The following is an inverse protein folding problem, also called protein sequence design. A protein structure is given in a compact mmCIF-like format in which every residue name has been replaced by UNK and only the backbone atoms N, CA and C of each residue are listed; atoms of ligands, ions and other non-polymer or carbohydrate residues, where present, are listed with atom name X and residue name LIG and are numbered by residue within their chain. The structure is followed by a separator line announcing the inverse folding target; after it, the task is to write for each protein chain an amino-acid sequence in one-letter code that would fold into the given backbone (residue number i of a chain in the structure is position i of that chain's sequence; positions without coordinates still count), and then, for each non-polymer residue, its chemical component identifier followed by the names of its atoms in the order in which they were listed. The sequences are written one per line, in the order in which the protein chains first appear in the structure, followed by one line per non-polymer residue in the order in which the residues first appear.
data_IF_327056738471
#
_entry.id   IF_327056738471
#
_cell.length_a   1.000
_cell.length_b   1.000
_cell.length_c   1.000
_cell.angle_alpha   90.00
_cell.angle_beta   90.00
_cell.angle_gamma   90.00
#
_symmetry.space_group_name_H-M   'P 1'
#
loop_
_entity.id
_entity.type
_entity.pdbx_description
1 polymer ?
#
# COMPACT_ATOMS: atom_id res chain seq x y z
N UNK A 1 -8.79 -13.71 2.03
CA UNK A 1 -8.66 -12.44 1.97
C UNK A 1 -7.53 -12.28 2.04
N UNK A 2 -6.64 -11.65 1.47
CA UNK A 2 -5.26 -10.90 1.36
C UNK A 2 -5.31 -9.44 2.29
N UNK A 3 -3.90 -8.95 3.17
CA UNK A 3 -3.94 -8.17 3.67
C UNK A 3 -2.39 -7.80 3.29
N UNK A 4 -2.47 -6.34 2.69
CA UNK A 4 -1.28 -6.01 2.14
C UNK A 4 -0.34 -4.92 2.87
N UNK A 5 0.34 -5.00 3.54
CA UNK A 5 0.95 -3.87 3.96
C UNK A 5 2.04 -2.50 2.79
N UNK A 6 1.69 -1.49 2.39
CA UNK A 6 2.23 -0.90 1.24
C UNK A 6 2.96 0.69 2.38
N UNK A 7 3.97 0.48 1.94
CA UNK A 7 4.57 1.70 2.46
C UNK A 7 5.35 2.54 0.98
N UNK A 8 4.21 3.89 1.17
CA UNK A 8 4.09 4.43 0.07
C UNK A 8 5.09 6.30 -0.45
N UNK A 9 5.91 6.32 -1.24
CA UNK A 9 6.15 7.73 -1.04
C UNK A 9 5.46 8.41 -1.82
N UNK A 10 4.01 9.26 -1.22
CA UNK A 10 3.72 10.37 -1.67
C UNK A 10 4.00 11.47 -2.45
N UNK A 11 5.27 12.11 -2.24
CA UNK A 11 5.90 12.88 -3.37
C UNK A 11 6.29 12.14 -4.18
N UNK A 12 7.21 11.10 -4.31
CA UNK A 12 8.02 10.80 -5.53
C UNK A 12 6.48 9.47 -6.17
N UNK A 13 5.31 9.67 -5.68
CA UNK A 13 4.30 8.95 -6.13
C UNK A 13 4.57 7.28 -6.21
N UNK A 14 5.40 6.33 -5.27
CA UNK A 14 5.94 5.74 -5.77
C UNK A 14 5.80 4.42 -4.39
N UNK A 15 5.81 2.87 -4.55
CA UNK A 15 5.51 2.27 -3.71
C UNK A 15 6.81 1.64 -3.65
N UNK A 16 7.50 1.84 -2.01
CA UNK A 16 8.60 1.42 -1.55
C UNK A 16 9.10 0.64 -1.03
N UNK A 17 7.33 -0.10 -0.45
CA UNK A 17 7.55 -1.70 0.32
C UNK A 17 6.06 -2.81 0.11
N UNK A 18 6.23 -3.39 -0.18
CA UNK A 18 4.68 -4.32 -0.23
C UNK A 18 5.33 -5.29 0.38
N UNK A 19 4.27 -5.99 1.43
CA UNK A 19 4.06 -7.32 2.42
C UNK A 19 2.64 -7.97 2.19
N UNK A 20 2.56 -9.34 2.01
CA UNK A 20 1.60 -9.91 2.31
C UNK A 20 1.63 -10.83 3.52
N UNK A 21 0.78 -10.89 3.97
CA UNK A 21 0.10 -11.62 5.02
C UNK A 21 -1.38 -11.90 5.07
N UNK A 22 -1.50 -13.55 5.39
CA UNK A 22 -2.29 -14.27 5.91
C UNK A 22 -3.77 -13.87 6.96
N UNK A 23 -2.94 -12.69 8.06
CA UNK A 23 -3.68 -12.83 9.52
C UNK A 23 -3.44 -11.10 9.44
N UNK A 24 -4.69 -10.60 9.67
CA UNK A 24 -5.26 -9.30 9.54
C UNK A 24 -4.36 -8.43 10.70
N UNK A 25 -3.77 -9.26 11.61
CA UNK A 25 -3.37 -8.91 12.93
C UNK A 25 -2.19 -9.26 12.37
N UNK A 26 -1.37 -9.69 12.16
CA UNK A 26 0.02 -9.41 11.89
C UNK A 26 0.48 -8.35 10.64
N UNK A 27 -0.59 -8.21 10.29
CA UNK A 27 -0.52 -7.12 9.24
C UNK A 27 -0.42 -5.40 9.59
N UNK A 28 -1.21 -5.47 10.53
CA UNK A 28 -1.53 -4.77 11.53
C UNK A 28 -0.25 -4.22 12.63
N UNK A 29 0.25 -5.54 12.94
CA UNK A 29 1.48 -5.76 13.75
C UNK A 29 2.78 -4.65 12.82
N UNK A 30 2.81 -5.40 11.75
CA UNK A 30 3.96 -4.68 10.83
C UNK A 30 3.79 -3.19 10.30
N UNK A 31 2.59 -2.65 10.34
CA UNK A 31 2.15 -1.73 9.90
C UNK A 31 2.82 -0.73 11.34
N UNK A 32 2.10 -0.98 12.82
CA UNK A 32 2.98 0.05 13.47
C UNK A 32 4.18 0.13 13.53
N UNK A 33 5.08 -1.08 13.50
CA UNK A 33 6.40 -1.35 13.29
C UNK A 33 7.44 -0.51 12.48
N UNK A 34 6.35 -0.32 11.10
CA UNK A 34 6.85 0.68 10.30
C UNK A 34 6.48 2.18 10.23
N UNK A 35 5.26 2.00 10.84
CA UNK A 35 5.13 3.52 10.92
C UNK A 35 6.51 4.41 12.19
N UNK A 36 6.80 3.29 13.25
CA UNK A 36 7.78 4.03 13.92
C UNK A 36 9.16 3.83 13.46
N UNK A 37 9.83 2.83 11.98
CA UNK A 37 10.59 3.18 11.19
C UNK A 37 10.78 4.41 10.40
N UNK A 38 9.55 4.73 10.06
CA UNK A 38 9.21 5.78 9.08
C UNK A 38 8.74 6.96 9.85
N UNK A 39 9.24 7.47 11.30
CA UNK A 39 9.05 8.15 11.75
C UNK A 39 9.34 9.43 11.49
N UNK A 40 8.95 10.84 11.08
CA UNK A 40 9.56 11.90 10.84
C UNK A 40 10.02 11.92 9.14
N UNK A 41 9.18 11.08 8.63
CA UNK A 41 9.16 11.20 7.04
C UNK A 41 7.16 11.65 6.79
N UNK A 42 7.20 12.68 6.57
CA UNK A 42 6.15 13.56 6.37
C UNK A 42 5.37 12.60 5.43
N UNK A 43 6.30 12.50 4.46
CA UNK A 43 5.82 11.93 2.78
C UNK A 43 5.88 10.19 2.66
N UNK A 44 5.83 10.15 3.38
CA UNK A 44 5.69 8.32 4.06
C UNK A 44 3.98 8.12 4.43
N UNK A 45 3.62 7.52 3.42
CA UNK A 45 2.22 6.58 4.23
C UNK A 45 2.42 5.36 4.06
N UNK A 46 2.20 4.97 5.66
CA UNK A 46 2.06 3.39 5.75
C UNK A 46 0.90 2.99 5.98
N UNK A 47 0.13 2.12 5.30
CA UNK A 47 -1.30 1.55 5.38
C UNK A 47 -1.59 -0.06 5.22
N UNK A 48 -2.34 -0.20 5.66
CA UNK A 48 -2.74 -1.94 5.18
C UNK A 48 -4.05 -2.16 4.68
N UNK A 49 -3.73 -2.84 3.81
CA UNK A 49 -4.93 -2.99 2.72
C UNK A 49 -5.22 -4.51 2.62
N UNK A 50 -6.88 -4.39 2.54
CA UNK A 50 -7.58 -5.48 2.50
C UNK A 50 -8.85 -5.62 1.63
N UNK A 51 -8.55 -7.71 0.79
CA UNK A 51 -8.95 -7.30 -0.07
C UNK A 51 -9.19 -9.25 -0.31
N UNK A 52 -10.45 -9.66 -1.53
CA UNK A 52 -10.46 -10.92 -1.66
C UNK A 52 -9.06 -11.43 -2.16
N UNK A 53 -8.16 -10.94 -2.60
CA UNK A 53 -7.65 -11.04 -4.02
C UNK A 53 -6.64 -9.83 -4.21
N UNK A 54 -5.20 -10.36 -5.06
CA UNK A 54 -4.80 -9.38 -5.54
C UNK A 54 -5.23 -8.50 -6.67
N UNK A 55 -6.03 -9.25 -7.69
CA UNK A 55 -7.27 -8.39 -8.42
C UNK A 55 -7.99 -7.37 -8.05
N UNK A 56 -8.85 -7.41 -6.90
CA UNK A 56 -9.41 -6.97 -5.93
C UNK A 56 -8.60 -5.70 -5.95
N UNK A 57 -7.75 -5.66 -5.26
CA UNK A 57 -6.63 -4.44 -5.00
C UNK A 57 -6.24 -3.39 -6.30
N UNK A 58 -5.71 -4.26 -6.96
CA UNK A 58 -5.46 -3.44 -8.37
C UNK A 58 -6.74 -2.77 -8.67
N UNK A 59 -7.76 -2.80 -8.92
CA UNK A 59 -9.40 -2.27 -8.83
C UNK A 59 -9.55 -0.97 -7.70
N UNK A 60 -9.38 -1.49 -6.76
CA UNK A 60 -9.97 -0.57 -5.40
C UNK A 60 -8.99 0.61 -5.21
N UNK A 61 -7.83 -0.36 -5.20
CA UNK A 61 -6.69 0.38 -4.77
C UNK A 61 -5.47 0.65 -5.36
N UNK A 62 -5.96 1.29 -6.88
CA UNK A 62 -4.84 0.68 -7.58
C UNK A 62 -3.62 1.82 -7.36
N UNK A 63 -4.20 3.15 -6.54
CA UNK A 63 -3.04 4.17 -6.66
C UNK A 63 -1.82 3.91 -6.13
N UNK A 64 -1.51 2.72 -5.08
CA UNK A 64 -0.95 2.57 -4.74
C UNK A 64 0.24 1.47 -5.35
N UNK A 65 -0.41 1.00 -6.28
CA UNK A 65 0.62 -0.19 -7.22
C UNK A 65 0.45 -0.19 -9.00
N UNK A 66 0.20 1.72 -9.14
CA UNK A 66 0.19 2.22 -10.85
C UNK A 66 1.13 2.99 -10.76
N UNK A 67 1.35 3.54 -12.07
CA UNK A 67 2.46 5.05 -11.74
C UNK A 67 0.79 5.62 -12.54
N UNK A 68 1.47 7.05 -12.37
CA UNK A 68 0.72 8.19 -13.18
C UNK A 68 -0.07 7.75 -14.69
N UNK A 69 0.50 7.00 -15.01
CA UNK A 69 0.70 6.69 -16.38
C UNK A 69 -0.91 5.59 -16.63
N UNK A 70 -0.20 4.77 -16.19
CA UNK A 70 -1.43 3.46 -15.72
C UNK A 70 -2.55 4.17 -15.00
N UNK A 71 -2.73 4.94 -14.41
CA UNK A 71 -3.83 5.56 -13.47
C UNK A 71 -4.61 6.73 -14.40
N UNK A 72 -3.80 7.34 -15.20
CA UNK A 72 -4.05 8.16 -16.03
C UNK A 72 -5.30 7.47 -17.68
N UNK A 73 -4.35 6.62 -17.77
CA UNK A 73 -4.91 5.64 -19.02
C UNK A 73 -6.49 4.83 -18.33
N UNK A 74 -6.83 4.89 -17.11
CA UNK A 74 -7.74 3.85 -16.73
C UNK A 74 -9.24 4.82 -16.36
N UNK A 75 -8.62 6.37 -16.52
CA UNK A 75 -9.66 7.02 -16.49
C UNK A 75 -10.26 8.02 -17.57
N UNK A 76 -9.74 7.76 -18.43
CA UNK A 76 -10.05 8.06 -19.67
C UNK A 76 -11.37 7.14 -20.47
#
# INVERSE_FOLDING_TARGET
MTNVLVVYDRSAGRLLREEQYDRRQDALRARFATEREFKGRSNVEVVVLGAKNRNDLLKTHARYFLGLDELAARMA
#
